data_IF_668880694319
#
_entry.id   IF_668880694319
#
_cell.length_a   1.000
_cell.length_b   1.000
_cell.length_c   1.000
_cell.angle_alpha   90.00
_cell.angle_beta   90.00
_cell.angle_gamma   90.00
#
_symmetry.space_group_name_H-M   'P 1'
#
loop_
_entity.id
_entity.type
_entity.pdbx_description
1 polymer ?
#
# COMPACT_ATOMS: atom_id res chain seq x y z
N UNK A 1 14.62 16.21 13.51
CA UNK A 1 13.17 16.65 13.59
C UNK A 1 12.69 14.90 12.46
N UNK A 2 12.81 13.82 13.09
CA UNK A 2 12.32 12.60 12.25
C UNK A 2 10.64 12.63 12.48
N UNK A 3 10.18 12.65 11.01
CA UNK A 3 8.52 12.35 10.77
C UNK A 3 8.60 11.14 10.33
N UNK A 4 8.65 10.03 11.38
CA UNK A 4 7.85 8.55 10.97
C UNK A 4 6.85 8.36 10.32
N UNK A 5 6.78 8.21 9.02
CA UNK A 5 5.47 8.00 8.12
C UNK A 5 5.36 6.53 8.38
N UNK A 6 4.63 6.35 9.44
CA UNK A 6 4.06 5.06 9.43
C UNK A 6 2.43 5.24 8.43
N UNK A 7 2.76 3.59 7.76
CA UNK A 7 2.07 3.12 7.12
C UNK A 7 0.99 2.78 8.03
N UNK A 8 0.35 3.71 8.46
CA UNK A 8 -1.44 3.50 9.51
C UNK A 8 -2.29 2.04 8.60
N UNK A 9 -2.48 0.76 9.22
CA UNK A 9 -3.38 -0.03 8.79
C UNK A 9 -4.52 0.64 9.05
N UNK A 10 -5.72 0.67 7.67
CA UNK A 10 -6.67 1.27 8.39
C UNK A 10 -7.54 0.05 8.94
N UNK A 11 -7.76 0.17 10.11
CA UNK A 11 -8.69 -0.78 11.38
C UNK A 11 -9.74 -1.68 10.22
N UNK A 12 -9.50 -2.29 10.18
CA UNK A 12 -11.02 -3.66 10.40
C UNK A 12 -10.71 -4.38 11.75
N UNK A 13 -11.53 -3.99 12.42
CA UNK A 13 -11.48 -4.39 13.91
C UNK A 13 -12.36 -5.29 13.54
N UNK A 14 -12.28 -6.89 13.83
CA UNK A 14 -13.33 -8.21 14.25
C UNK A 14 -12.35 -8.77 15.47
N UNK A 15 -13.43 -8.70 16.44
CA UNK A 15 -12.84 -9.09 17.36
C UNK A 15 -13.26 -10.70 17.80
N UNK A 16 -11.65 -11.42 18.17
CA UNK A 16 -11.94 -12.32 18.73
C UNK A 16 -10.90 -12.69 20.20
N UNK A 17 -10.89 -12.62 21.51
CA UNK A 17 -10.59 -12.89 22.46
C UNK A 17 -10.10 -14.64 22.58
N UNK A 18 -9.09 -14.85 23.28
CA UNK A 18 -8.44 -15.97 23.77
C UNK A 18 -7.05 -16.25 24.37
N UNK A 19 -6.36 -15.62 25.48
CA UNK A 19 -5.79 -16.82 26.36
C UNK A 19 -4.29 -16.86 25.78
N UNK A 20 -3.42 -16.66 26.71
CA UNK A 20 -2.14 -17.01 27.16
C UNK A 20 -0.73 -17.46 26.35
N UNK A 21 0.40 -17.24 26.85
CA UNK A 21 1.21 -18.02 28.25
C UNK A 21 2.21 -17.19 28.44
N UNK A 22 2.53 -16.45 29.63
CA UNK A 22 4.16 -16.13 30.08
C UNK A 22 5.37 -17.16 29.56
N UNK A 23 6.60 -16.52 29.74
CA UNK A 23 7.38 -17.07 30.64
C UNK A 23 8.86 -16.47 30.28
N UNK A 24 9.72 -16.10 31.23
CA UNK A 24 11.16 -16.13 31.74
C UNK A 24 12.39 -15.44 31.03
N UNK A 25 12.62 -14.29 31.32
CA UNK A 25 13.97 -13.90 32.18
C UNK A 25 15.33 -14.37 31.65
N UNK A 26 16.34 -13.63 31.01
CA UNK A 26 17.50 -13.61 32.14
C UNK A 26 18.77 -13.18 31.08
N UNK A 27 19.55 -11.93 31.60
CA UNK A 27 20.71 -11.58 31.63
C UNK A 27 21.22 -10.80 30.49
N UNK A 28 22.11 -9.72 30.79
CA UNK A 28 23.28 -9.66 31.21
C UNK A 28 23.85 -9.11 29.58
N UNK A 29 24.74 -7.96 29.26
CA UNK A 29 25.76 -7.90 28.98
C UNK A 29 25.98 -6.71 28.51
N UNK A 30 26.61 -5.52 29.12
CA UNK A 30 27.13 -3.73 28.08
C UNK A 30 28.30 -4.53 27.96
N UNK A 31 29.37 -3.73 26.71
CA UNK A 31 28.81 -2.26 26.49
C UNK A 31 28.55 -2.39 24.56
N UNK A 32 28.33 -1.04 23.92
CA UNK A 32 29.18 -1.01 22.27
C UNK A 32 29.58 0.87 22.51
N UNK A 33 30.81 0.79 23.03
CA UNK A 33 31.39 1.80 22.36
C UNK A 33 30.99 2.18 20.48
N UNK A 34 30.77 3.50 20.13
CA UNK A 34 31.03 4.19 18.95
C UNK A 34 31.74 3.36 17.62
N UNK A 35 30.52 3.25 16.54
CA UNK A 35 30.31 3.90 15.06
C UNK A 35 29.54 2.72 14.38
N UNK A 36 28.54 3.78 13.80
CA UNK A 36 28.30 3.89 12.85
C UNK A 36 28.07 2.84 11.50
N UNK A 37 27.22 2.29 11.03
CA UNK A 37 26.51 2.49 9.63
C UNK A 37 25.63 2.85 9.75
N UNK A 38 25.09 4.45 9.49
CA UNK A 38 23.33 4.79 9.40
C UNK A 38 23.61 4.89 7.63
N UNK A 39 23.64 3.45 7.46
CA UNK A 39 24.00 3.60 5.66
C UNK A 39 22.79 2.69 4.93
N UNK A 40 21.79 1.98 5.83
CA UNK A 40 21.30 1.40 5.65
C UNK A 40 19.53 2.30 5.46
N UNK A 41 19.52 3.08 5.95
CA UNK A 41 18.54 4.11 6.48
C UNK A 41 17.47 4.77 5.22
N UNK A 42 17.85 5.36 4.16
CA UNK A 42 17.66 5.11 2.88
C UNK A 42 16.80 4.22 2.01
N UNK A 43 17.72 3.03 2.19
CA UNK A 43 17.09 2.08 0.94
C UNK A 43 16.30 1.02 1.83
N UNK A 44 15.87 1.03 2.96
CA UNK A 44 14.77 0.39 3.85
C UNK A 44 13.50 1.33 3.72
N UNK A 45 13.60 2.27 3.71
CA UNK A 45 12.79 3.50 3.63
C UNK A 45 12.17 3.34 2.56
N UNK A 46 12.82 3.00 1.32
CA UNK A 46 12.36 3.24 0.27
C UNK A 46 11.64 1.31 0.10
N UNK A 47 12.26 0.76 0.79
CA UNK A 47 11.60 -0.78 0.65
C UNK A 47 10.46 -0.84 1.15
N UNK A 48 10.17 -0.26 2.07
CA UNK A 48 9.29 -0.03 3.40
C UNK A 48 7.88 0.90 2.31
N UNK A 49 8.47 2.05 1.68
CA UNK A 49 7.30 2.51 1.30
C UNK A 49 6.94 1.76 -0.18
N UNK A 50 7.59 1.03 -0.89
CA UNK A 50 7.47 0.46 -2.11
C UNK A 50 6.46 -0.90 -1.21
N UNK A 51 6.51 -1.54 -0.11
CA UNK A 51 5.71 -2.18 0.07
C UNK A 51 4.68 -1.61 0.53
N UNK A 52 4.49 -0.53 1.34
CA UNK A 52 3.06 -0.17 1.22
C UNK A 52 2.43 0.02 0.19
N UNK A 53 3.18 0.43 -0.95
CA UNK A 53 2.28 0.82 -2.25
C UNK A 53 1.66 -0.50 -3.01
N UNK A 54 2.30 -1.48 -3.28
CA UNK A 54 2.04 -2.75 -3.29
C UNK A 54 0.93 -3.30 -2.52
N UNK A 55 0.85 -2.92 -0.93
CA UNK A 55 -0.19 -3.33 -0.40
C UNK A 55 -1.25 -2.87 -0.71
N UNK A 56 -1.44 -1.05 -0.04
CA UNK A 56 -2.52 -0.55 -1.01
C UNK A 56 -2.81 -1.16 -2.13
N UNK A 57 -2.55 -1.44 -3.45
CA UNK A 57 -3.15 -2.08 -4.37
C UNK A 57 -3.98 -3.70 -4.28
N UNK A 58 -2.62 -3.95 -3.70
CA UNK A 58 -3.68 -5.87 -3.50
C UNK A 58 -4.88 -5.18 -2.36
N UNK A 59 -4.90 -4.24 -1.58
CA UNK A 59 -6.29 -4.09 -0.70
C UNK A 59 -7.25 -3.37 -1.97
N UNK A 60 -7.07 -2.46 -2.94
CA UNK A 60 -7.73 -1.96 -3.47
C UNK A 60 -8.43 -3.19 -4.66
N UNK A 61 -7.85 -4.11 -4.89
CA UNK A 61 -8.02 -5.08 -5.90
C UNK A 61 -8.90 -5.87 -4.91
N UNK A 62 -8.78 -6.08 -3.97
CA UNK A 62 -9.80 -6.77 -3.03
C UNK A 62 -11.10 -6.00 -2.61
N UNK A 63 -10.80 -4.74 -2.59
CA UNK A 63 -12.24 -3.97 -2.19
C UNK A 63 -12.83 -4.03 -3.68
N UNK A 64 -12.30 -3.91 -4.66
CA UNK A 64 -13.15 -4.05 -6.06
C UNK A 64 -14.02 -4.96 -6.11
N UNK A 65 -12.81 -6.20 -6.05
CA UNK A 65 -13.07 -7.73 -5.93
C UNK A 65 -14.54 -8.10 -4.98
N UNK A 66 -14.74 -7.66 -3.88
CA UNK A 66 -15.76 -7.43 -2.74
C UNK A 66 -16.87 -7.05 -3.35
N UNK A 67 -16.76 -5.48 -4.11
CA UNK A 67 -17.79 -4.60 -4.50
C UNK A 67 -18.25 -5.48 -5.80
N UNK A 68 -17.30 -6.46 -6.46
CA UNK A 68 -18.10 -6.63 -8.00
C UNK A 68 -19.19 -8.16 -7.61
N UNK A 69 -18.98 -8.69 -6.24
CA UNK A 69 -19.76 -9.66 -5.66
C UNK A 69 -21.38 -9.10 -5.21
N UNK A 70 -21.44 -7.87 -5.06
CA UNK A 70 -22.28 -7.16 -4.56
C UNK A 70 -24.09 -7.24 -6.26
N UNK A 71 -24.76 -6.75 -5.51
CA UNK A 71 -25.80 -6.44 -6.36
C UNK A 71 -25.48 -4.88 -7.43
N UNK A 72 -25.19 -4.37 -6.49
CA UNK A 72 -25.02 -3.04 -7.32
C UNK A 72 -23.78 -3.14 -8.35
N UNK A 73 -22.82 -3.99 -8.46
CA UNK A 73 -21.89 -4.35 -9.50
C UNK A 73 -22.52 -4.78 -10.83
N UNK A 74 -23.50 -5.91 -10.63
CA UNK A 74 -24.08 -6.63 -11.62
C UNK A 74 -24.25 -6.43 -12.57
N UNK A 75 -24.66 -4.94 -13.26
CA UNK A 75 -24.32 -3.83 -14.59
C UNK A 75 -22.78 -3.92 -14.87
N UNK A 76 -21.79 -3.80 -13.59
CA UNK A 76 -20.52 -3.28 -14.54
C UNK A 76 -20.06 -4.84 -14.23
N UNK A 77 -20.35 -5.67 -13.97
CA UNK A 77 -19.34 -7.27 -13.67
C UNK A 77 -19.25 -7.57 -15.24
N UNK A 78 -19.79 -7.51 -16.10
CA UNK A 78 -19.39 -7.52 -17.63
C UNK A 78 -18.52 -6.25 -18.64
N UNK A 79 -18.17 -5.46 -17.57
CA UNK A 79 -17.57 -4.27 -18.45
C UNK A 79 -16.09 -4.55 -18.19
N UNK A 80 -15.02 -5.07 -19.33
CA UNK A 80 -13.99 -5.80 -19.17
C UNK A 80 -12.39 -4.56 -18.59
N UNK A 81 -13.19 -3.52 -18.64
CA UNK A 81 -12.59 -2.08 -18.35
C UNK A 81 -12.16 -2.21 -16.67
N UNK A 82 -13.14 -2.42 -15.70
CA UNK A 82 -12.80 -2.25 -14.21
C UNK A 82 -11.38 -3.50 -14.23
N UNK A 83 -11.23 -4.75 -14.49
CA UNK A 83 -10.17 -5.30 -14.34
C UNK A 83 -9.16 -4.90 -14.81
N UNK A 84 -8.76 -4.12 -16.02
CA UNK A 84 -8.11 -3.81 -16.78
C UNK A 84 -7.64 -2.70 -16.07
N UNK A 85 -8.17 -1.66 -15.20
CA UNK A 85 -7.60 -0.64 -14.69
C UNK A 85 -6.64 -1.23 -13.34
N UNK A 86 -7.52 -2.26 -12.62
CA UNK A 86 -6.43 -3.22 -11.79
C UNK A 86 -5.18 -3.54 -12.02
N UNK A 87 -5.30 -4.12 -13.43
CA UNK A 87 -3.76 -4.49 -13.62
C UNK A 87 -3.00 -3.54 -14.72
N UNK A 88 -3.47 -2.58 -14.85
CA UNK A 88 -2.81 -1.69 -15.47
C UNK A 88 -2.15 -0.67 -14.43
N UNK A 89 -3.11 -0.13 -13.46
CA UNK A 89 -2.22 -0.02 -12.24
C UNK A 89 -1.17 -0.97 -11.41
N UNK A 90 -1.39 -1.90 -11.28
CA UNK A 90 -0.26 -3.00 -10.86
C UNK A 90 0.79 -3.11 -11.84
N UNK A 91 0.58 -3.29 -13.31
CA UNK A 91 1.64 -3.01 -14.12
C UNK A 91 2.55 -1.57 -14.11
N UNK A 92 2.28 -0.82 -14.25
CA UNK A 92 2.53 0.63 -13.89
C UNK A 92 3.34 0.68 -12.19
N UNK A 93 2.85 0.03 -11.51
CA UNK A 93 3.65 0.59 -10.13
C UNK A 93 5.07 -0.59 -10.43
N UNK A 94 4.73 -1.77 -10.75
CA UNK A 94 6.06 -2.93 -11.26
C UNK A 94 7.10 -2.04 -11.77
N UNK A 95 6.25 -1.52 -12.77
CA UNK A 95 7.46 -0.94 -13.56
C UNK A 95 8.26 0.40 -12.84
N UNK A 96 7.54 1.20 -12.46
CA UNK A 96 8.33 2.01 -11.30
C UNK A 96 9.02 1.78 -10.36
N UNK A 97 8.70 0.30 -9.97
CA UNK A 97 9.85 -0.51 -8.79
C UNK A 97 11.09 -0.41 -9.90
N UNK A 98 10.96 -1.29 -11.17
CA UNK A 98 11.91 -1.32 -12.30
C UNK A 98 12.51 -0.26 -12.27
N UNK A 99 12.46 1.01 -11.88
CA UNK A 99 13.06 2.29 -12.22
C UNK A 99 12.32 2.33 -13.91
N UNK A 100 11.32 2.00 -14.54
CA UNK A 100 11.32 2.28 -15.38
C UNK A 100 10.51 3.75 -16.03
N UNK A 101 10.68 4.00 -16.81
CA UNK A 101 10.26 5.71 -17.22
C UNK A 101 8.55 5.60 -17.33
N UNK A 102 7.85 5.17 -16.42
CA UNK A 102 6.59 5.36 -15.82
C UNK A 102 6.17 6.90 -14.88
N UNK A 103 5.21 7.75 -15.23
CA UNK A 103 5.03 8.56 -14.60
C UNK A 103 4.38 7.98 -13.52
N UNK A 104 4.24 8.87 -12.14
CA UNK A 104 3.55 8.39 -11.10
C UNK A 104 2.30 9.12 -11.29
N UNK A 105 2.07 9.84 -12.23
CA UNK A 105 0.90 10.13 -12.68
C UNK A 105 -0.08 9.31 -13.46
N UNK A 106 0.17 8.30 -13.88
CA UNK A 106 -0.50 7.33 -14.72
C UNK A 106 -0.80 6.32 -14.14
N UNK A 107 -0.82 5.95 -12.81
CA UNK A 107 -1.22 5.50 -11.91
C UNK A 107 -1.97 5.76 -11.70
N UNK A 108 -2.00 7.44 -10.34
CA UNK A 108 -3.19 8.41 -10.17
C UNK A 108 -4.19 7.98 -11.47
N UNK A 109 -4.27 8.33 -12.78
CA UNK A 109 -4.97 8.95 -13.93
C UNK A 109 -5.61 7.47 -13.59
N UNK A 110 -5.03 6.05 -13.70
CA UNK A 110 -6.01 5.24 -13.59
C UNK A 110 -6.75 4.82 -12.15
N UNK A 111 -5.78 4.88 -11.43
CA UNK A 111 -7.11 4.70 -10.07
C UNK A 111 -7.94 5.69 -9.95
N UNK A 112 -8.25 6.98 -10.28
CA UNK A 112 -9.31 7.82 -10.58
C UNK A 112 -10.16 7.44 -11.42
N UNK A 113 -9.64 6.96 -12.90
CA UNK A 113 -10.42 6.12 -14.08
C UNK A 113 -11.44 5.05 -13.48
N UNK A 114 -10.59 4.51 -12.28
CA UNK A 114 -11.38 3.14 -11.83
C UNK A 114 -12.27 3.75 -10.92
N UNK A 115 -12.15 4.67 -9.98
CA UNK A 115 -13.26 4.95 -8.62
C UNK A 115 -14.51 5.70 -9.97
N UNK A 116 -14.02 6.53 -10.55
CA UNK A 116 -14.92 7.25 -11.56
C UNK A 116 -15.89 6.10 -12.10
N UNK A 117 -15.83 4.83 -12.54
CA UNK A 117 -16.62 4.20 -13.06
C UNK A 117 -17.22 3.17 -12.03
N UNK A 118 -16.26 2.97 -11.20
CA UNK A 118 -17.28 2.37 -9.15
C UNK A 118 -18.53 3.12 -8.78
N UNK A 119 -18.11 3.86 -8.52
CA UNK A 119 -18.92 4.92 -7.43
C UNK A 119 -19.32 4.15 -6.35
N UNK A 120 -17.84 4.04 -5.65
CA UNK A 120 -18.17 3.13 -4.35
C UNK A 120 -17.38 3.50 -3.25
N UNK A 121 -17.81 4.05 -2.04
CA UNK A 121 -17.29 4.82 -1.05
C UNK A 121 -16.24 3.76 -0.36
N UNK A 122 -15.77 2.66 -0.60
CA UNK A 122 -14.64 1.92 -0.25
C UNK A 122 -13.32 1.65 -1.45
N UNK A 123 -14.25 2.00 -2.73
CA UNK A 123 -13.00 1.81 -3.53
C UNK A 123 -12.38 3.37 -3.88
N UNK A 124 -13.14 4.30 -3.83
CA UNK A 124 -12.20 5.44 -2.90
C UNK A 124 -11.83 5.81 -2.32
N UNK A 125 -12.00 5.03 -0.91
CA UNK A 125 -10.78 4.98 -0.25
C UNK A 125 -9.89 4.43 -0.31
N UNK A 126 -9.81 3.09 -0.95
CA UNK A 126 -9.01 2.54 -1.65
C UNK A 126 -7.54 3.16 -2.81
N UNK A 127 -8.23 4.12 -3.47
CA UNK A 127 -8.02 4.68 -4.45
C UNK A 127 -7.14 6.21 -3.59
N UNK A 128 -7.41 6.59 -3.25
CA UNK A 128 -7.17 7.64 -1.92
C UNK A 128 -5.28 6.72 -0.87
N UNK A 129 -5.90 5.81 -0.69
CA UNK A 129 -4.77 5.23 -0.24
C UNK A 129 -3.58 4.72 -0.65
N UNK A 130 -3.60 4.25 -2.32
CA UNK A 130 -2.80 4.19 -3.24
C UNK A 130 -2.49 5.32 -3.68
N UNK A 131 -3.09 6.74 -3.94
CA UNK A 131 -2.34 7.50 -3.83
C UNK A 131 -1.26 8.42 -3.42
N UNK A 132 -1.77 7.74 -1.48
CA UNK A 132 -0.60 8.66 -0.62
C UNK A 132 0.58 7.33 -0.44
N UNK A 133 0.36 5.95 -0.55
CA UNK A 133 1.53 5.50 -0.53
C UNK A 133 2.59 5.36 -1.48
N UNK A 134 2.03 5.87 -3.14
CA UNK A 134 2.53 6.34 -3.94
C UNK A 134 3.68 7.62 -4.05
N UNK A 135 2.62 8.34 -3.55
CA UNK A 135 3.17 10.00 -3.04
C UNK A 135 4.52 9.84 -2.24
N UNK A 136 4.82 8.80 -1.24
CA UNK A 136 5.57 8.53 -0.02
C UNK A 136 6.76 7.70 -0.73
N UNK A 137 6.28 6.90 -1.80
CA UNK A 137 7.76 6.40 -2.34
C UNK A 137 8.01 7.11 -3.13
N UNK A 138 7.12 7.71 -4.40
CA UNK A 138 7.99 8.92 -4.74
C UNK A 138 8.74 9.95 -4.65
N UNK A 139 8.53 10.52 -3.03
CA UNK A 139 9.22 11.29 -2.38
C UNK A 139 10.65 11.19 -1.94
N UNK A 140 10.42 9.64 -1.64
CA UNK A 140 11.91 8.98 -1.29
C UNK A 140 12.24 8.47 -2.50
N UNK A 141 12.27 8.15 -3.27
CA UNK A 141 12.75 7.71 -4.81
C UNK A 141 13.39 9.20 -5.21
N UNK A 142 12.89 10.55 -4.56
CA UNK A 142 13.48 12.11 -5.69
C UNK A 142 14.09 12.78 -4.56
N UNK A 143 14.32 12.75 -3.16
CA UNK A 143 14.42 13.03 -1.92
C UNK A 143 15.95 13.04 -1.54
#
# INVERSE_FOLDING_TARGET
MAVASQCFPLATAFRSSIMSNSFASRSAASPPGNRQLAAGAPDQAVDDARACLFHAIADLEHVVAAWLTTPAALDQRTHPSIRQFLVDIREYATALERGGKVSPNIIVAAADRLAGKVHHPSVDQGVGAVRAALGDYVRLLHG
#
